data_IF_128580862958
#
_entry.id   IF_128580862958
#
_cell.length_a   1.000
_cell.length_b   1.000
_cell.length_c   1.000
_cell.angle_alpha   90.00
_cell.angle_beta   90.00
_cell.angle_gamma   90.00
#
_symmetry.space_group_name_H-M   'P 1'
#
loop_
_entity.id
_entity.type
_entity.pdbx_description
1 polymer ?
#
# COMPACT_ATOMS: atom_id res chain seq x y z
N UNK A 1 25.21 -18.60 4.39
CA UNK A 1 24.89 -18.30 3.68
C UNK A 1 24.22 -17.31 3.60
N UNK A 2 25.45 -15.72 3.14
CA UNK A 2 24.09 -14.73 3.39
C UNK A 2 23.12 -14.31 2.42
N UNK A 3 22.58 -13.83 2.77
CA UNK A 3 20.83 -13.31 2.09
C UNK A 3 21.75 -12.66 0.98
N UNK A 4 20.61 -11.91 -0.16
CA UNK A 4 21.27 -11.71 -1.55
C UNK A 4 20.83 -9.86 -0.79
N UNK A 5 21.44 -8.74 -1.35
CA UNK A 5 21.85 -7.37 -0.76
C UNK A 5 20.27 -6.71 -1.05
N UNK A 6 20.26 -7.29 -2.24
CA UNK A 6 18.49 -6.86 -2.75
C UNK A 6 17.78 -7.32 -2.46
N UNK A 7 17.52 -8.35 -1.84
CA UNK A 7 16.45 -8.90 -0.52
C UNK A 7 16.27 -7.93 0.82
N UNK A 8 17.41 -8.04 1.20
CA UNK A 8 18.04 -7.39 2.38
C UNK A 8 17.29 -6.08 2.31
N UNK A 9 17.50 -5.19 1.62
CA UNK A 9 17.74 -3.67 1.25
C UNK A 9 15.86 -3.99 1.11
N UNK A 10 15.38 -4.67 0.26
CA UNK A 10 13.52 -4.27 0.26
C UNK A 10 13.10 -4.92 1.48
N UNK A 11 13.17 -6.00 2.23
CA UNK A 11 13.18 -5.80 3.45
C UNK A 11 13.02 -5.20 4.81
N UNK A 12 14.29 -4.31 4.59
CA UNK A 12 14.36 -3.19 5.50
C UNK A 12 13.46 -1.83 5.27
N UNK A 13 13.61 -1.93 4.02
CA UNK A 13 12.41 -0.79 3.26
C UNK A 13 10.84 -1.01 4.02
N UNK A 14 10.39 -2.34 3.64
CA UNK A 14 9.52 -2.83 3.96
C UNK A 14 9.34 -3.05 5.63
N UNK A 15 10.53 -3.04 6.41
CA UNK A 15 10.06 -2.13 8.03
C UNK A 15 10.13 -4.20 8.67
N UNK A 16 11.09 -4.91 7.95
CA UNK A 16 10.50 -6.10 8.50
C UNK A 16 12.10 -6.18 9.18
N UNK A 17 12.16 -6.98 10.91
CA UNK A 17 13.43 -8.03 11.16
C UNK A 17 13.65 -8.52 10.48
N UNK A 18 14.85 -9.57 10.28
CA UNK A 18 15.21 -10.45 9.55
C UNK A 18 16.71 -10.91 9.90
N UNK A 19 17.17 -12.45 9.98
CA UNK A 19 18.72 -12.44 10.19
C UNK A 19 19.29 -12.80 8.55
N UNK A 20 20.57 -11.58 8.29
CA UNK A 20 21.41 -11.53 6.89
C UNK A 20 21.83 -12.71 6.85
N UNK A 21 21.74 -14.20 7.47
CA UNK A 21 22.18 -15.24 7.10
C UNK A 21 21.18 -15.95 6.97
N UNK A 22 20.81 -17.13 5.48
CA UNK A 22 20.12 -17.97 4.94
C UNK A 22 20.28 -19.34 6.28
N UNK A 23 19.41 -19.63 7.22
CA UNK A 23 19.06 -20.82 7.81
C UNK A 23 18.95 -21.96 7.14
N UNK A 24 19.03 -23.38 6.74
CA UNK A 24 19.20 -24.62 6.06
C UNK A 24 18.78 -25.53 7.12
N UNK A 25 17.78 -26.47 6.54
CA UNK A 25 17.84 -27.57 7.02
C UNK A 25 17.38 -28.61 6.43
N UNK A 26 16.48 -29.50 6.56
CA UNK A 26 16.98 -30.97 6.18
C UNK A 26 15.72 -30.46 4.89
N UNK A 27 14.66 -29.91 4.58
CA UNK A 27 13.89 -29.28 4.36
C UNK A 27 14.25 -28.20 3.21
N UNK A 28 15.46 -27.54 2.99
CA UNK A 28 15.86 -26.89 2.47
C UNK A 28 16.29 -25.45 3.05
N UNK A 29 16.71 -24.20 2.24
CA UNK A 29 17.27 -22.86 2.74
C UNK A 29 15.84 -22.22 3.35
N UNK A 30 15.53 -21.64 4.39
CA UNK A 30 14.78 -20.13 4.45
C UNK A 30 15.22 -18.68 5.50
N UNK A 31 14.63 -17.87 5.37
CA UNK A 31 14.78 -17.29 6.05
C UNK A 31 13.74 -16.99 7.22
N UNK A 32 13.64 -16.21 8.55
CA UNK A 32 12.86 -16.00 9.12
C UNK A 32 12.43 -14.25 9.05
N UNK A 33 11.38 -13.90 8.75
CA UNK A 33 11.12 -12.28 8.89
C UNK A 33 10.38 -12.03 9.55
N UNK A 34 9.73 -11.00 10.27
CA UNK A 34 9.13 -10.84 11.45
C UNK A 34 8.79 -8.97 11.40
N UNK A 35 7.50 -8.89 11.89
CA UNK A 35 6.92 -7.86 11.92
C UNK A 35 5.77 -7.26 13.50
N UNK A 36 5.96 -6.78 13.84
CA UNK A 36 4.59 -6.10 14.73
C UNK A 36 3.64 -5.59 14.14
N UNK A 37 2.53 -6.34 14.47
CA UNK A 37 1.37 -6.09 13.73
C UNK A 37 0.52 -4.44 14.22
N UNK A 38 -0.26 -3.74 13.77
CA UNK A 38 -0.96 -2.55 14.29
C UNK A 38 -1.47 -2.84 15.48
N UNK A 39 -2.37 -4.35 15.46
CA UNK A 39 -2.97 -4.30 16.81
C UNK A 39 -2.11 -5.22 17.86
N UNK A 40 -0.85 -5.21 17.96
CA UNK A 40 -0.11 -5.86 18.59
C UNK A 40 0.45 -7.40 18.73
N UNK A 41 0.05 -8.12 17.58
CA UNK A 41 0.60 -9.24 17.74
C UNK A 41 1.93 -9.24 17.07
N UNK A 42 3.17 -10.08 17.51
CA UNK A 42 4.43 -10.32 16.82
C UNK A 42 4.08 -11.52 15.96
N UNK A 43 4.30 -11.30 14.56
CA UNK A 43 3.91 -11.96 13.05
C UNK A 43 5.06 -12.12 12.82
N UNK A 44 5.40 -13.43 12.62
CA UNK A 44 7.23 -13.91 12.17
C UNK A 44 6.17 -14.76 10.92
N UNK A 45 6.93 -14.74 9.83
CA UNK A 45 6.77 -15.88 8.11
C UNK A 45 8.08 -16.22 8.30
N UNK A 46 8.37 -17.48 7.68
CA UNK A 46 9.27 -18.47 7.14
C UNK A 46 9.14 -18.51 5.84
N UNK A 47 9.87 -17.66 5.13
CA UNK A 47 9.93 -18.12 3.70
C UNK A 47 10.83 -18.89 3.09
N UNK A 48 10.78 -20.55 2.63
CA UNK A 48 11.22 -21.04 2.05
C UNK A 48 11.47 -21.25 0.93
N UNK A 49 13.00 -21.05 0.40
CA UNK A 49 13.42 -20.80 -1.10
C UNK A 49 14.84 -21.82 -1.48
N UNK A 50 15.23 -21.65 -2.80
CA UNK A 50 16.48 -22.22 -3.01
C UNK A 50 18.09 -21.59 -2.34
N UNK A 51 17.62 -20.05 -2.35
CA UNK A 51 18.62 -19.02 -1.68
C UNK A 51 18.87 -18.03 -3.14
N UNK A 52 18.31 -18.18 -4.03
CA UNK A 52 18.54 -17.29 -5.19
C UNK A 52 17.35 -16.13 -5.00
N UNK A 53 17.78 -14.94 -5.38
CA UNK A 53 16.61 -13.96 -5.27
C UNK A 53 15.25 -14.12 -6.26
N UNK A 54 15.36 -14.90 -7.49
CA UNK A 54 14.27 -15.26 -8.04
C UNK A 54 13.51 -16.43 -7.32
N UNK A 55 13.88 -17.31 -6.52
CA UNK A 55 13.75 -18.23 -5.45
C UNK A 55 12.61 -17.81 -4.79
N UNK A 56 13.36 -16.21 -4.43
CA UNK A 56 12.76 -15.67 -2.91
C UNK A 56 11.17 -15.26 -3.21
N UNK A 57 11.56 -14.66 -4.82
CA UNK A 57 10.31 -13.81 -5.05
C UNK A 57 9.06 -14.82 -5.27
N UNK A 58 9.29 -15.85 -5.70
CA UNK A 58 8.53 -17.17 -6.37
C UNK A 58 7.58 -17.84 -4.88
N UNK A 59 8.89 -17.80 -4.05
CA UNK A 59 8.22 -17.39 -2.31
C UNK A 59 7.22 -17.08 -1.92
N UNK A 60 7.47 -15.76 -2.07
CA UNK A 60 6.35 -14.59 -1.23
C UNK A 60 5.52 -14.74 -2.39
N UNK A 61 5.17 -14.97 -3.94
CA UNK A 61 4.46 -15.07 -4.51
C UNK A 61 3.45 -15.78 -4.17
N UNK A 62 3.81 -17.37 -3.88
CA UNK A 62 3.04 -18.12 -3.43
C UNK A 62 2.80 -18.12 -2.15
N UNK A 63 3.23 -17.45 -1.46
CA UNK A 63 2.88 -17.14 -0.07
C UNK A 63 1.32 -16.04 0.04
N UNK A 64 1.82 -14.99 -1.06
CA UNK A 64 0.54 -13.89 -1.28
C UNK A 64 -0.76 -14.72 -2.10
N UNK A 65 -0.47 -15.89 -2.91
CA UNK A 65 -1.33 -16.38 -3.64
C UNK A 65 -2.52 -17.49 -2.74
N UNK A 66 -1.66 -18.27 -1.62
CA UNK A 66 -2.21 -18.67 -0.76
C UNK A 66 -2.53 -18.01 0.92
N UNK A 67 -2.48 -16.70 0.86
CA UNK A 67 -2.93 -16.36 2.16
C UNK A 67 -4.48 -16.18 1.91
N UNK A 68 -4.92 -16.87 3.43
CA UNK A 68 -6.62 -16.67 3.51
C UNK A 68 -6.23 -15.84 5.12
N UNK A 69 -7.49 -14.93 4.95
CA UNK A 69 -7.71 -13.83 6.19
C UNK A 69 -8.49 -14.96 7.11
N UNK A 70 -9.30 -15.28 6.76
CA UNK A 70 -10.44 -16.46 7.76
C UNK A 70 -9.38 -17.56 8.40
N UNK A 71 -8.53 -17.98 7.22
CA UNK A 71 -8.01 -19.01 8.13
C UNK A 71 -6.61 -18.67 9.20
N UNK A 72 -6.44 -17.44 8.95
CA UNK A 72 -5.04 -16.89 9.89
C UNK A 72 -6.30 -16.63 10.93
N UNK A 73 -6.97 -15.49 10.83
CA UNK A 73 -7.92 -15.53 11.94
C UNK A 73 -8.24 -16.55 12.96
N UNK A 74 -8.49 -17.72 12.62
CA UNK A 74 -8.99 -19.00 12.99
C UNK A 74 -7.75 -19.48 13.73
N UNK A 75 -6.53 -19.22 13.28
CA UNK A 75 -5.31 -19.78 13.87
C UNK A 75 -5.09 -19.28 14.79
N UNK A 76 -5.37 -17.91 15.37
CA UNK A 76 -5.30 -17.07 16.34
C UNK A 76 -5.97 -16.43 17.45
N UNK A 77 -7.63 -17.42 16.92
CA UNK A 77 -8.48 -17.38 17.95
C UNK A 77 -8.53 -18.09 19.06
N UNK A 78 -7.71 -19.31 19.52
CA UNK A 78 -7.37 -19.68 20.48
C UNK A 78 -6.67 -19.50 21.44
N UNK A 79 -5.39 -18.07 20.93
CA UNK A 79 -4.65 -17.64 21.82
C UNK A 79 -4.88 -15.92 22.09
N UNK A 80 -5.95 -15.58 21.61
CA UNK A 80 -7.00 -14.63 21.64
C UNK A 80 -6.91 -14.03 23.67
N UNK A 81 -6.33 -12.99 23.39
CA UNK A 81 -5.78 -12.11 24.90
C UNK A 81 -4.52 -12.63 26.05
N UNK A 82 -4.06 -13.73 25.12
CA UNK A 82 -3.23 -13.97 25.65
C UNK A 82 -1.62 -13.02 25.11
N UNK A 83 -0.11 -12.94 25.73
CA UNK A 83 0.61 -12.38 25.64
C UNK A 83 0.93 -12.45 23.56
N UNK A 84 1.20 -10.91 23.68
CA UNK A 84 1.73 -10.76 21.92
C UNK A 84 -0.05 -11.06 21.39
N UNK A 85 -1.11 -11.34 21.44
CA UNK A 85 -2.15 -11.69 20.91
C UNK A 85 -3.36 -11.03 20.87
N UNK A 86 -4.11 -10.01 19.93
CA UNK A 86 -5.22 -8.99 20.59
C UNK A 86 -6.14 -9.85 21.39
N UNK A 87 -6.84 -9.24 22.08
CA UNK A 87 -8.66 -9.16 22.82
C UNK A 87 -9.73 -9.63 21.73
N UNK A 88 -9.82 -8.75 20.77
CA UNK A 88 -10.55 -8.61 20.06
C UNK A 88 -10.77 -9.95 18.83
N UNK A 89 -11.93 -9.91 18.47
CA UNK A 89 -11.72 -11.07 17.26
C UNK A 89 -12.04 -9.85 15.81
N UNK A 90 -12.32 -8.72 15.76
CA UNK A 90 -11.98 -8.15 14.82
C UNK A 90 -10.51 -7.21 14.63
N UNK A 91 -9.61 -6.94 15.77
CA UNK A 91 -8.16 -6.86 16.09
C UNK A 91 -7.67 -7.71 15.44
N UNK A 92 -7.75 -9.34 15.41
CA UNK A 92 -7.22 -10.37 14.45
C UNK A 92 -7.79 -10.01 13.44
N UNK A 93 -8.66 -9.44 12.65
CA UNK A 93 -9.30 -9.42 11.31
C UNK A 93 -8.46 -8.47 10.69
N UNK A 94 -8.25 -7.37 11.43
CA UNK A 94 -7.29 -6.08 10.75
C UNK A 94 -6.09 -6.74 10.61
N UNK A 95 -5.28 -7.59 11.73
CA UNK A 95 -3.98 -7.42 11.87
C UNK A 95 -4.01 -8.92 10.64
N UNK A 96 -4.97 -9.83 10.19
CA UNK A 96 -4.52 -10.53 9.15
C UNK A 96 -4.56 -9.98 7.61
N UNK A 97 -5.57 -8.78 7.53
CA UNK A 97 -5.53 -7.69 6.61
C UNK A 97 -4.81 -7.26 6.19
N UNK A 98 -4.27 -6.64 7.27
CA UNK A 98 -2.83 -5.78 7.66
C UNK A 98 -1.79 -6.64 6.73
N UNK A 99 -1.74 -8.16 7.30
CA UNK A 99 -0.90 -9.04 6.46
C UNK A 99 -0.39 -9.40 5.41
N UNK A 100 -2.00 -9.38 5.00
CA UNK A 100 -1.70 -9.57 3.62
C UNK A 100 -1.45 -8.81 2.55
N UNK A 101 -1.25 -7.43 3.01
CA UNK A 101 -1.54 -6.26 2.46
C UNK A 101 0.27 -5.77 2.41
N UNK A 102 0.96 -6.39 3.92
CA UNK A 102 2.31 -6.06 3.87
C UNK A 102 2.41 -7.34 2.81
N UNK A 103 2.27 -8.38 2.73
CA UNK A 103 3.50 -9.68 1.87
C UNK A 103 2.69 -9.15 0.60
N UNK A 104 1.68 -8.51 -0.19
CA UNK A 104 1.53 -7.95 -1.48
C UNK A 104 2.60 -6.60 -1.62
N UNK A 105 2.49 -5.83 -0.79
CA UNK A 105 3.62 -4.73 -1.06
C UNK A 105 4.88 -5.34 -0.92
N UNK A 106 5.62 -6.13 -0.22
CA UNK A 106 6.72 -6.87 -0.73
C UNK A 106 7.16 -7.31 -1.49
N UNK A 107 5.67 -8.06 -2.13
CA UNK A 107 6.09 -8.71 -3.62
C UNK A 107 5.94 -7.99 -4.72
N UNK A 108 5.58 -6.72 -4.61
CA UNK A 108 5.66 -5.46 -5.43
C UNK A 108 6.87 -4.79 -6.09
N UNK A 109 7.26 -4.89 -4.19
CA UNK A 109 8.55 -4.45 -4.33
C UNK A 109 9.79 -4.97 -4.40
N UNK A 110 9.86 -6.80 -4.35
CA UNK A 110 10.24 -7.64 -4.75
C UNK A 110 10.73 -7.81 -6.81
N UNK A 111 9.23 -7.64 -7.14
CA UNK A 111 9.05 -7.82 -8.57
C UNK A 111 9.93 -6.55 -9.71
N UNK A 112 9.83 -5.35 -8.46
CA UNK A 112 10.57 -4.22 -8.95
C UNK A 112 9.06 -3.34 -9.88
N UNK A 113 7.67 -3.58 -9.28
CA UNK A 113 6.56 -2.86 -9.33
C UNK A 113 6.71 -2.00 -8.84
N UNK A 114 7.66 -0.97 -8.83
CA UNK A 114 7.53 0.08 -7.70
C UNK A 114 6.29 1.10 -8.02
N UNK A 115 5.47 0.77 -7.27
CA UNK A 115 4.49 1.59 -7.37
C UNK A 115 5.43 2.74 -7.28
N UNK A 116 5.47 3.78 -8.39
CA UNK A 116 5.99 5.18 -7.97
C UNK A 116 5.25 5.83 -6.83
N UNK A 117 5.59 5.84 -6.17
CA UNK A 117 5.36 6.48 -4.56
C UNK A 117 4.88 8.42 -5.25
N UNK A 118 3.72 8.23 -6.17
CA UNK A 118 3.21 9.33 -6.27
C UNK A 118 3.13 10.56 -5.49
N UNK A 119 4.23 11.30 -5.45
CA UNK A 119 4.34 12.25 -4.86
C UNK A 119 3.01 12.99 -4.90
N UNK A 120 2.21 13.60 -4.44
CA UNK A 120 1.32 13.95 -3.81
C UNK A 120 1.18 15.04 -3.57
N UNK A 121 1.76 16.05 -4.98
CA UNK A 121 1.67 17.17 -5.15
C UNK A 121 0.96 18.24 -5.37
N UNK A 122 0.36 19.69 -4.90
CA UNK A 122 -0.36 20.46 -4.86
C UNK A 122 -0.45 20.16 -6.30
N UNK A 123 0.53 20.41 -7.15
CA UNK A 123 0.29 20.31 -8.87
C UNK A 123 -0.67 18.87 -9.64
N UNK A 124 -0.16 17.58 -8.82
CA UNK A 124 -0.12 16.66 -9.14
C UNK A 124 -1.91 16.27 -9.37
N UNK A 125 -2.32 16.65 -7.98
CA UNK A 125 -3.87 16.92 -7.38
C UNK A 125 -5.05 18.07 -8.41
N UNK A 126 -4.09 18.94 -8.46
CA UNK A 126 -5.06 20.16 -9.55
C UNK A 126 -5.06 19.46 -10.96
N UNK A 127 -4.26 18.56 -11.35
CA UNK A 127 -4.21 17.99 -12.70
C UNK A 127 -5.54 17.25 -12.53
N UNK A 128 -5.02 15.97 -12.10
CA UNK A 128 -6.29 14.94 -11.98
C UNK A 128 -7.84 15.49 -12.12
N UNK A 129 -7.71 16.69 -11.04
CA UNK A 129 -9.08 16.88 -10.65
C UNK A 129 -9.57 17.77 -12.00
N UNK A 130 -8.53 18.67 -12.67
CA UNK A 130 -8.75 19.37 -13.67
C UNK A 130 -9.39 18.21 -14.79
N UNK A 131 -8.47 17.90 -14.97
CA UNK A 131 -8.51 16.56 -16.10
C UNK A 131 -10.29 15.55 -16.15
N UNK A 132 -11.08 15.37 -14.65
CA UNK A 132 -11.50 14.80 -14.36
C UNK A 132 -12.75 15.39 -14.55
N UNK A 133 -12.79 16.89 -14.03
CA UNK A 133 -14.40 17.82 -14.08
C UNK A 133 -14.15 18.44 -15.86
N UNK A 134 -12.81 18.32 -16.38
CA UNK A 134 -13.01 18.94 -18.25
C UNK A 134 -13.57 17.35 -18.90
N UNK A 135 -13.23 16.40 -18.76
CA UNK A 135 -13.87 14.89 -19.42
C UNK A 135 -15.47 14.80 -18.94
N UNK A 136 -15.45 15.22 -17.70
CA UNK A 136 -17.23 15.32 -17.09
C UNK A 136 -18.15 16.04 -17.96
N UNK A 137 -17.37 17.58 -18.47
CA UNK A 137 -18.29 18.66 -19.19
C UNK A 137 -17.78 17.76 -20.52
N UNK A 138 -17.03 17.39 -21.06
CA UNK A 138 -16.89 17.04 -22.57
C UNK A 138 -17.64 15.78 -22.62
N UNK A 139 -18.05 15.00 -21.83
CA UNK A 139 -18.77 13.67 -21.81
C UNK A 139 -20.21 13.93 -21.99
N UNK A 140 -20.73 14.92 -21.16
CA UNK A 140 -22.38 15.65 -20.84
C UNK A 140 -22.73 14.99 -19.60
N UNK A 141 -21.42 14.27 -18.47
CA UNK A 141 -22.05 13.77 -17.29
C UNK A 141 -22.36 14.61 -16.25
N UNK A 142 -21.57 15.52 -16.94
CA UNK A 142 -22.42 17.03 -15.50
C UNK A 142 -22.35 18.10 -16.38
N UNK A 143 -23.66 18.21 -16.67
CA UNK A 143 -24.14 19.63 -18.02
C UNK A 143 -24.25 20.63 -17.20
N UNK A 144 -24.34 20.69 -15.66
CA UNK A 144 -24.33 21.98 -15.11
C UNK A 144 -22.95 22.12 -15.31
N UNK A 145 -21.65 22.34 -15.56
CA UNK A 145 -20.69 23.12 -15.58
C UNK A 145 -20.42 23.24 -16.85
N UNK A 146 -19.94 24.44 -17.20
CA UNK A 146 -19.66 25.44 -18.53
C UNK A 146 -18.50 25.83 -18.49
N UNK A 147 -17.37 25.01 -17.88
CA UNK A 147 -16.32 25.74 -18.05
C UNK A 147 -15.69 25.18 -16.51
N UNK A 148 -14.21 24.39 -16.78
CA UNK A 148 -13.14 23.94 -15.78
C UNK A 148 -11.71 24.89 -15.95
N UNK A 149 -11.20 25.49 -14.90
CA UNK A 149 -10.20 26.61 -15.34
C UNK A 149 -9.59 26.37 -14.03
N UNK A 150 -7.90 26.60 -13.73
CA UNK A 150 -7.35 26.56 -13.02
C UNK A 150 -6.98 27.96 -12.38
N UNK A 151 -6.45 28.24 -11.39
CA UNK A 151 -6.59 29.34 -10.42
C UNK A 151 -5.98 30.54 -11.50
N UNK A 152 -4.55 30.40 -11.76
CA UNK A 152 -3.37 30.96 -12.26
C UNK A 152 -4.47 31.61 -14.12
N UNK A 153 -5.08 30.66 -14.46
CA UNK A 153 -5.93 30.85 -15.91
C UNK A 153 -7.23 31.52 -15.73
N UNK A 154 -7.31 31.65 -14.36
CA UNK A 154 -9.07 32.49 -13.90
C UNK A 154 -8.68 33.60 -13.34
N UNK A 155 -7.49 33.77 -13.43
CA UNK A 155 -7.25 35.29 -12.55
C UNK A 155 -7.28 35.09 -11.07
N UNK A 156 -7.06 33.81 -10.55
CA UNK A 156 -7.91 34.23 -9.21
C UNK A 156 -6.14 34.09 -8.12
N UNK A 157 -6.28 34.98 -7.95
CA UNK A 157 -3.94 34.95 -6.96
C UNK A 157 -4.43 34.28 -5.59
N UNK A 158 -3.61 33.80 -5.50
CA UNK A 158 -3.18 32.55 -4.47
C UNK A 158 -2.55 31.09 -4.56
N UNK A 159 -3.18 30.25 -3.88
CA UNK A 159 -2.96 28.56 -3.73
C UNK A 159 -3.05 28.04 -4.95
N UNK A 160 -2.36 26.35 -5.37
CA UNK A 160 -3.45 26.05 -6.42
C UNK A 160 -4.46 25.16 -6.10
N UNK A 161 -5.28 25.22 -7.19
CA UNK A 161 -6.57 25.04 -6.86
C UNK A 161 -7.62 25.07 -8.25
N UNK A 162 -8.94 24.72 -8.26
CA UNK A 162 -9.67 24.59 -9.81
C UNK A 162 -10.95 25.71 -9.52
N UNK A 163 -11.66 25.97 -10.67
CA UNK A 163 -12.66 27.09 -10.84
C UNK A 163 -13.31 26.29 -11.73
N UNK A 164 -14.96 25.97 -11.00
CA UNK A 164 -15.80 25.50 -11.96
C UNK A 164 -16.71 26.87 -11.71
N UNK A 165 -16.92 27.03 -13.04
CA UNK A 165 -17.77 27.71 -13.55
C UNK A 165 -19.28 26.89 -14.06
N UNK A 166 -20.20 27.40 -13.17
CA UNK A 166 -21.85 26.62 -13.16
C UNK A 166 -23.11 27.12 -13.92
N UNK A 167 -23.72 26.74 -14.92
CA UNK A 167 -25.00 27.23 -15.38
C UNK A 167 -25.63 27.97 -14.40
N UNK A 168 -25.88 29.31 -14.80
CA UNK A 168 -26.72 30.09 -13.97
C UNK A 168 -25.36 31.07 -13.11
N UNK A 169 -24.22 31.41 -13.35
CA UNK A 169 -23.42 32.33 -12.94
C UNK A 169 -22.81 31.75 -11.42
N UNK A 170 -22.91 31.09 -10.80
CA UNK A 170 -22.58 29.70 -9.64
C UNK A 170 -21.06 29.61 -10.30
N UNK A 171 -20.27 29.71 -9.22
CA UNK A 171 -18.93 29.27 -9.27
C UNK A 171 -18.47 28.73 -8.12
N UNK A 172 -17.54 27.25 -8.30
CA UNK A 172 -17.00 26.32 -7.35
C UNK A 172 -15.59 26.88 -7.23
N UNK A 173 -15.25 26.62 -5.84
CA UNK A 173 -13.62 26.92 -5.97
C UNK A 173 -13.02 25.83 -5.12
N UNK A 174 -11.81 25.20 -5.71
CA UNK A 174 -11.91 24.15 -4.95
C UNK A 174 -10.06 24.43 -4.85
N UNK A 175 -9.66 24.76 -3.33
CA UNK A 175 -8.83 25.35 -2.45
C UNK A 175 -7.79 24.23 -2.73
N UNK A 176 -6.63 23.68 -3.13
CA UNK A 176 -5.75 22.17 -3.03
C UNK A 176 -4.84 22.88 -1.50
N UNK A 177 -4.57 22.00 -0.43
CA UNK A 177 -3.87 22.29 0.61
C UNK A 177 -3.59 20.67 1.01
N UNK A 178 -1.65 20.73 0.65
CA UNK A 178 -1.14 19.48 0.76
C UNK A 178 -0.75 19.40 2.52
N UNK A 179 -0.42 18.89 3.89
CA UNK A 179 -0.15 19.13 4.80
C UNK A 179 1.11 18.41 4.97
#
# INVERSE_FOLDING_TARGET
MVLDKKIQDILERNEFNFDEEISEQDNGKYIEINQSTPEGEDWWETIWFDGTYEGFVNAVEERVLNFDVDEEVEIWIPNRGKGGCPDSIMDLVHDAEWKQKTLEKLLDDLQGNEQEVKVITKESVENELYDFFNDKMKTGDAPEIERVGRYPDMYVTGDNGIVIDCIGGKQIRLIIQVD
#
